data_IF_052700431357
#
_entry.id   IF_052700431357
#
_cell.length_a   1.000
_cell.length_b   1.000
_cell.length_c   1.000
_cell.angle_alpha   90.00
_cell.angle_beta   90.00
_cell.angle_gamma   90.00
#
_symmetry.space_group_name_H-M   'P 1'
#
loop_
_entity.id
_entity.type
_entity.pdbx_description
1 polymer ?
#
# COMPACT_ATOMS: atom_id res chain seq x y z
N UNK A 1 25.09 10.11 5.53
CA UNK A 1 23.89 9.38 4.68
C UNK A 1 23.16 10.56 4.31
N UNK A 2 22.65 10.35 2.77
CA UNK A 2 21.77 11.10 2.26
C UNK A 2 20.55 10.38 2.27
N UNK A 3 19.35 10.70 2.64
CA UNK A 3 18.13 10.39 2.73
C UNK A 3 17.13 10.70 1.76
N UNK A 4 16.32 9.41 0.78
CA UNK A 4 15.32 9.83 -0.20
C UNK A 4 13.92 9.77 0.81
N UNK A 5 13.10 10.97 0.29
CA UNK A 5 12.03 10.76 0.84
C UNK A 5 11.51 10.16 0.00
N UNK A 6 10.50 9.30 -0.29
CA UNK A 6 9.40 8.99 -1.35
C UNK A 6 7.81 8.63 -0.97
N UNK A 7 7.27 10.30 -0.90
CA UNK A 7 6.31 10.82 -1.65
C UNK A 7 5.04 10.00 -1.84
N UNK A 8 4.01 9.03 -2.01
CA UNK A 8 3.28 8.18 -2.65
C UNK A 8 2.11 8.08 -1.94
N UNK A 9 0.99 7.20 -2.71
CA UNK A 9 0.02 6.40 -2.35
C UNK A 9 -0.33 5.39 -3.06
N UNK A 10 -1.00 4.17 -2.42
CA UNK A 10 -1.21 3.04 -2.64
C UNK A 10 -1.46 2.77 -3.75
N UNK A 11 -2.80 3.73 -4.16
CA UNK A 11 -3.70 3.61 -5.58
C UNK A 11 -3.52 5.56 -6.41
N UNK A 12 -1.98 5.77 -6.24
CA UNK A 12 -2.26 6.47 -7.09
C UNK A 12 -1.48 6.21 -8.31
N UNK A 13 -1.93 6.09 -9.80
CA UNK A 13 -1.55 5.41 -10.59
C UNK A 13 0.01 5.67 -11.08
N UNK A 14 0.26 7.00 -11.30
CA UNK A 14 1.64 7.32 -11.48
C UNK A 14 2.56 6.64 -10.16
N UNK A 15 2.38 7.19 -8.82
CA UNK A 15 2.94 5.92 -8.02
C UNK A 15 3.60 4.61 -8.38
N UNK A 16 2.27 4.06 -9.08
CA UNK A 16 2.38 2.89 -9.57
C UNK A 16 3.47 2.59 -11.15
N UNK A 17 3.60 3.12 -11.41
CA UNK A 17 4.41 3.61 -12.80
C UNK A 17 5.84 3.76 -12.56
N UNK A 18 5.85 4.76 -11.44
CA UNK A 18 7.34 5.65 -11.26
C UNK A 18 7.85 4.10 -10.37
N UNK A 19 7.37 2.50 -9.86
CA UNK A 19 8.18 1.85 -9.19
C UNK A 19 9.31 1.29 -9.63
N UNK A 20 9.19 1.36 -11.30
CA UNK A 20 10.56 0.90 -11.71
C UNK A 20 11.76 1.74 -12.22
N UNK A 21 11.32 2.86 -11.91
CA UNK A 21 12.15 4.18 -12.18
C UNK A 21 12.66 4.62 -10.49
N UNK A 22 12.39 4.34 -9.92
CA UNK A 22 12.42 4.08 -8.22
C UNK A 22 13.58 3.29 -7.56
N UNK A 23 13.00 2.04 -8.44
CA UNK A 23 13.76 0.17 -7.81
C UNK A 23 15.27 1.13 -8.66
N UNK A 24 15.35 1.63 -9.90
CA UNK A 24 16.50 2.00 -10.27
C UNK A 24 17.44 3.00 -9.48
N UNK A 25 16.68 4.25 -8.81
CA UNK A 25 17.02 5.17 -7.89
C UNK A 25 17.73 4.30 -6.73
N UNK A 26 17.14 3.25 -6.14
CA UNK A 26 17.42 2.76 -5.18
C UNK A 26 19.09 2.28 -5.56
N UNK A 27 18.87 1.15 -6.18
CA UNK A 27 19.50 -0.04 -7.03
C UNK A 27 20.73 1.35 -7.34
N UNK A 28 21.08 2.06 -7.55
CA UNK A 28 22.16 3.40 -7.91
C UNK A 28 22.59 3.61 -7.12
N UNK A 29 22.22 3.82 -5.93
CA UNK A 29 22.86 4.46 -4.90
C UNK A 29 22.69 3.51 -3.43
N UNK A 30 23.36 2.73 -3.60
CA UNK A 30 23.77 1.75 -1.87
C UNK A 30 24.15 2.35 -0.91
N UNK A 31 23.37 2.50 0.05
CA UNK A 31 23.76 2.76 1.22
C UNK A 31 23.38 3.85 1.81
N UNK A 32 22.14 4.84 0.67
CA UNK A 32 21.57 5.87 1.45
C UNK A 32 19.87 5.16 1.75
N UNK A 33 19.60 5.91 2.52
CA UNK A 33 18.55 5.47 3.29
C UNK A 33 17.37 6.38 2.35
N UNK A 34 16.07 5.15 2.22
CA UNK A 34 14.86 5.60 2.07
C UNK A 34 13.83 5.36 3.02
N UNK A 35 12.81 6.42 2.75
CA UNK A 35 11.61 6.70 3.67
C UNK A 35 10.41 6.60 3.15
N UNK A 36 9.31 6.10 3.01
CA UNK A 36 7.94 6.13 2.46
C UNK A 36 6.96 7.19 3.43
N UNK A 37 6.64 7.77 2.40
CA UNK A 37 5.34 8.88 3.51
C UNK A 37 4.31 9.22 2.38
N UNK A 38 3.15 8.65 3.34
CA UNK A 38 2.25 8.35 2.53
C UNK A 38 1.27 9.50 2.30
N UNK A 39 0.80 9.84 1.01
CA UNK A 39 -0.07 11.38 0.96
C UNK A 39 -1.45 11.36 0.76
N UNK A 40 -2.27 10.00 0.90
CA UNK A 40 -3.54 10.09 1.42
C UNK A 40 -4.59 10.99 0.08
N UNK A 41 -4.36 10.37 -1.00
CA UNK A 41 -4.57 10.90 -2.23
C UNK A 41 -6.24 11.21 -2.40
N UNK A 42 -6.92 10.39 -1.62
CA UNK A 42 -8.11 10.49 -1.28
C UNK A 42 -8.85 10.07 -0.43
N UNK A 43 -8.11 10.14 0.80
CA UNK A 43 -7.87 9.73 2.00
C UNK A 43 -9.27 10.38 2.70
N UNK A 44 -10.39 9.29 3.71
CA UNK A 44 -11.59 9.46 4.03
C UNK A 44 -12.58 10.07 2.96
N UNK A 45 -12.36 9.66 1.54
CA UNK A 45 -13.46 9.57 1.10
C UNK A 45 -14.50 8.74 0.92
N UNK A 46 -16.10 9.10 0.96
CA UNK A 46 -16.96 8.26 1.29
C UNK A 46 -18.41 8.56 -0.15
N UNK A 47 -17.82 9.27 -1.14
CA UNK A 47 -18.26 9.26 -2.18
C UNK A 47 -18.40 8.31 -3.43
N UNK A 48 -19.72 7.74 -3.26
CA UNK A 48 -19.58 6.28 -4.75
C UNK A 48 -18.68 7.09 -5.98
N UNK A 49 -18.17 6.49 -6.49
CA UNK A 49 -17.58 7.02 -7.88
C UNK A 49 -18.31 7.32 -8.77
N UNK A 50 -18.71 8.07 -9.17
CA UNK A 50 -19.58 8.46 -10.91
C UNK A 50 -18.62 8.05 -11.72
N UNK A 51 -19.57 7.87 -12.82
CA UNK A 51 -19.14 7.31 -14.20
C UNK A 51 -17.62 8.30 -14.58
N UNK A 52 -17.94 9.85 -14.52
CA UNK A 52 -17.15 10.74 -15.43
C UNK A 52 -15.76 10.59 -14.62
N UNK A 53 -15.72 10.39 -13.35
CA UNK A 53 -14.69 10.37 -12.32
C UNK A 53 -13.94 8.94 -12.85
N UNK A 54 -14.33 7.97 -12.98
CA UNK A 54 -14.18 6.33 -13.36
C UNK A 54 -13.47 6.53 -14.94
N UNK A 55 -13.71 6.94 -15.79
CA UNK A 55 -13.79 7.26 -17.18
C UNK A 55 -12.02 8.36 -16.89
N UNK A 56 -12.16 9.44 -15.62
CA UNK A 56 -11.01 10.12 -16.15
C UNK A 56 -9.82 9.41 -15.71
N UNK A 57 -10.10 8.48 -14.43
CA UNK A 57 -9.16 7.93 -13.49
C UNK A 57 -8.60 6.78 -14.47
N UNK A 58 -9.55 6.21 -15.17
CA UNK A 58 -8.86 4.81 -16.60
C UNK A 58 -8.43 5.51 -17.85
N UNK A 59 -8.88 6.78 -17.64
CA UNK A 59 -7.88 7.11 -18.93
C UNK A 59 -6.50 7.81 -18.40
N UNK A 60 -6.06 7.77 -16.99
CA UNK A 60 -4.75 7.82 -16.44
C UNK A 60 -4.35 6.68 -16.30
N UNK A 61 -5.07 5.33 -15.84
CA UNK A 61 -4.33 4.14 -16.15
C UNK A 61 -3.92 3.63 -17.66
N UNK A 62 -4.83 3.76 -18.46
CA UNK A 62 -3.73 3.57 -19.92
C UNK A 62 -2.80 4.67 -20.30
N UNK A 63 -2.66 6.11 -19.66
CA UNK A 63 -1.84 6.42 -19.93
C UNK A 63 -0.04 5.76 -19.15
N UNK A 64 -0.41 5.69 -17.90
CA UNK A 64 0.66 4.75 -17.15
C UNK A 64 1.16 3.63 -17.45
N UNK A 65 0.17 2.68 -18.06
CA UNK A 65 0.20 1.86 -19.04
C UNK A 65 1.07 2.07 -20.06
N UNK A 66 1.10 2.75 -21.05
CA UNK A 66 1.56 3.04 -22.14
C UNK A 66 2.64 3.60 -22.00
N UNK A 67 3.40 4.04 -21.13
CA UNK A 67 5.23 4.73 -20.80
C UNK A 67 5.64 3.71 -19.69
N UNK A 68 5.03 3.33 -18.68
CA UNK A 68 5.05 2.32 -17.72
C UNK A 68 5.63 1.04 -18.18
N UNK A 69 4.85 0.31 -19.01
CA UNK A 69 4.36 -1.19 -19.67
C UNK A 69 3.70 -2.03 -18.04
N UNK A 70 3.65 -1.45 -17.38
CA UNK A 70 3.06 -2.49 -16.20
C UNK A 70 1.88 -2.72 -16.40
N UNK A 71 1.30 -3.69 -15.53
CA UNK A 71 -0.03 -4.17 -15.81
C UNK A 71 -0.73 -3.43 -15.38
N UNK A 72 -1.98 -3.53 -16.11
CA UNK A 72 -3.37 -3.00 -15.17
C UNK A 72 -4.98 -3.75 -16.00
N UNK A 73 -5.54 -4.09 -15.25
CA UNK A 73 -7.23 -4.38 -14.78
C UNK A 73 -7.80 -3.29 -15.19
N UNK A 74 -8.50 -3.15 -16.34
CA UNK A 74 -8.72 -1.51 -16.82
C UNK A 74 -10.66 -1.95 -15.87
N UNK A 75 -10.96 -3.12 -15.46
CA UNK A 75 -11.76 -3.60 -15.39
C UNK A 75 -12.31 -3.39 -14.04
N UNK A 76 -10.83 -3.29 -12.96
CA UNK A 76 -10.88 -3.13 -11.85
C UNK A 76 -11.54 -2.31 -11.24
N UNK A 77 -12.17 -0.67 -11.75
CA UNK A 77 -12.87 0.21 -11.45
C UNK A 77 -14.43 0.28 -11.68
N UNK A 78 -14.66 -1.09 -12.14
CA UNK A 78 -15.80 -1.59 -12.47
C UNK A 78 -16.87 -2.91 -11.28
N UNK A 79 -16.62 -1.94 -10.38
CA UNK A 79 -17.27 -2.22 -8.99
C UNK A 79 -18.01 -1.69 -8.56
N UNK A 80 -19.26 -2.41 -8.06
CA UNK A 80 -21.34 -1.81 -7.72
C UNK A 80 -20.69 -0.93 -6.43
N UNK A 81 -20.89 0.54 -6.40
CA UNK A 81 -20.98 1.01 -5.43
C UNK A 81 -19.48 1.68 -5.11
N UNK A 82 -18.44 1.52 -5.77
CA UNK A 82 -17.10 1.62 -5.13
C UNK A 82 -16.68 3.12 -4.92
N UNK A 83 -16.04 3.32 -3.72
CA UNK A 83 -15.48 4.18 -3.02
C UNK A 83 -13.92 4.55 -3.01
N UNK A 84 -13.37 5.37 -3.90
CA UNK A 84 -12.07 5.73 -3.84
C UNK A 84 -11.94 6.16 -2.80
N UNK A 85 -11.86 5.65 -1.58
CA UNK A 85 -11.04 5.87 -0.10
C UNK A 85 -9.21 5.27 -0.02
N UNK A 86 -8.13 6.33 -0.37
CA UNK A 86 -7.30 5.74 -0.25
C UNK A 86 -6.67 5.68 1.03
N UNK A 87 -7.84 5.91 2.06
CA UNK A 87 -6.93 5.65 3.55
C UNK A 87 -6.62 4.55 4.19
N UNK A 88 -7.29 3.49 3.76
CA UNK A 88 -7.25 2.07 4.61
C UNK A 88 -5.97 1.42 3.73
N UNK A 89 -5.33 2.03 2.65
CA UNK A 89 -4.31 1.15 2.09
C UNK A 89 -3.47 1.70 2.78
N UNK A 90 -3.22 3.54 2.63
CA UNK A 90 -1.96 4.30 2.92
C UNK A 90 -1.59 3.78 4.70
N UNK A 91 -2.72 3.26 5.21
CA UNK A 91 -2.79 2.98 6.94
C UNK A 91 -2.24 1.70 6.92
N UNK A 92 -2.40 0.47 6.36
CA UNK A 92 -1.72 -0.13 5.93
C UNK A 92 -0.02 -0.49 5.99
N UNK A 93 0.54 0.52 4.90
CA UNK A 93 1.57 0.65 4.95
C UNK A 93 2.12 1.64 5.96
N UNK A 94 1.87 2.51 6.91
CA UNK A 94 2.21 2.99 7.81
C UNK A 94 2.12 2.27 8.99
N UNK A 95 1.24 1.03 9.25
CA UNK A 95 1.30 0.16 10.03
C UNK A 95 2.49 -1.05 10.77
N UNK A 96 2.72 -1.45 8.85
CA UNK A 96 3.49 -2.12 8.28
C UNK A 96 5.19 -1.26 8.84
N UNK A 97 5.31 -0.11 8.38
CA UNK A 97 6.72 0.42 8.93
C UNK A 97 7.02 0.70 10.30
N UNK A 98 5.53 1.30 11.40
CA UNK A 98 5.86 1.03 12.81
C UNK A 98 5.98 -0.27 13.40
N UNK A 99 5.78 -1.13 12.34
CA UNK A 99 5.87 -2.64 13.09
C UNK A 99 7.29 -3.22 13.10
N UNK A 100 7.60 -3.33 11.83
CA UNK A 100 8.83 -3.96 11.20
C UNK A 100 10.20 -2.91 12.12
N UNK A 101 10.10 -1.98 12.56
CA UNK A 101 10.80 -0.94 12.79
C UNK A 101 11.55 -0.60 11.74
N UNK A 102 10.77 -0.05 10.24
CA UNK A 102 11.19 -0.55 8.89
C UNK A 102 12.09 1.24 8.65
N UNK A 103 13.23 1.14 9.25
CA UNK A 103 14.33 2.60 9.15
C UNK A 103 14.62 2.69 7.85
N UNK A 104 14.84 1.16 6.95
CA UNK A 104 14.84 1.52 5.54
C UNK A 104 14.01 1.54 4.63
N UNK A 105 12.62 1.65 4.74
CA UNK A 105 11.33 1.01 4.27
C UNK A 105 11.47 -0.24 3.37
N UNK A 106 11.93 -1.37 4.14
CA UNK A 106 12.27 -2.21 3.11
C UNK A 106 10.76 -3.39 3.35
N UNK A 107 10.22 -3.28 4.60
CA UNK A 107 8.80 -3.71 4.68
C UNK A 107 7.48 -3.23 4.24
N UNK A 108 7.41 -1.87 4.36
CA UNK A 108 6.98 -1.35 3.78
C UNK A 108 6.64 -0.61 2.30
N UNK A 109 7.83 -0.60 1.70
CA UNK A 109 7.69 -0.96 0.19
C UNK A 109 7.37 -2.02 -0.41
N UNK A 110 7.82 -3.10 0.57
CA UNK A 110 7.45 -4.33 -0.04
C UNK A 110 5.57 -4.18 -0.21
N UNK A 111 5.03 -3.96 1.47
CA UNK A 111 3.77 -3.84 1.32
C UNK A 111 3.35 -2.97 0.14
N UNK A 112 3.47 -1.93 0.33
CA UNK A 112 2.97 -0.47 -1.00
C UNK A 112 3.09 -1.09 -2.57
N UNK A 113 4.02 -2.12 -2.55
CA UNK A 113 4.11 -3.03 -3.90
C UNK A 113 3.29 -3.45 -4.01
N UNK A 114 2.97 -4.24 -3.38
CA UNK A 114 2.02 -5.80 -3.04
C UNK A 114 0.31 -4.85 -2.96
N UNK A 115 0.11 -4.04 -2.54
CA UNK A 115 -0.70 -3.34 -2.69
C UNK A 115 -1.27 -2.48 -3.96
N UNK A 116 -0.33 -2.09 -4.53
CA UNK A 116 -0.51 -1.53 -5.54
C UNK A 116 -0.48 -2.16 -6.81
N UNK A 117 0.06 -3.48 -6.71
CA UNK A 117 0.10 -4.75 -7.57
C UNK A 117 -1.52 -5.52 -7.53
N UNK A 118 -1.89 -5.67 -6.44
CA UNK A 118 -3.79 -5.86 -6.17
C UNK A 118 -4.26 -4.95 -6.61
N UNK A 119 -4.21 -3.57 -6.74
CA UNK A 119 -5.22 -2.74 -7.45
C UNK A 119 -4.97 -2.64 -8.55
N UNK A 120 -3.75 -2.35 -9.37
CA UNK A 120 -3.77 -1.88 -10.59
C UNK A 120 -3.93 -3.63 -11.30
N UNK A 121 -2.91 -4.69 -11.30
CA UNK A 121 -2.68 -5.76 -12.27
C UNK A 121 -4.13 -6.66 -12.02
N UNK A 122 -4.50 -6.80 -10.48
CA UNK A 122 -5.41 -7.93 -10.15
C UNK A 122 -6.85 -7.34 -10.04
N UNK A 123 -7.03 -6.04 -10.27
CA UNK A 123 -8.46 -5.87 -9.85
C UNK A 123 -9.02 -5.88 -8.54
N UNK A 124 -8.53 -5.65 -7.35
CA UNK A 124 -8.42 -5.76 -6.12
C UNK A 124 -9.14 -5.09 -5.73
N UNK A 125 -10.44 -5.17 -4.38
CA UNK A 125 -10.89 -3.84 -3.98
C UNK A 125 -9.72 -3.84 -2.76
N UNK A 126 -8.72 -2.97 -2.66
CA UNK A 126 -7.93 -2.35 -1.52
C UNK A 126 -8.17 -1.53 -0.35
N UNK A 127 -9.74 -1.18 -1.14
CA UNK A 127 -10.04 -0.28 0.31
C UNK A 127 -10.93 -1.05 1.27
N UNK A 128 -11.10 -2.38 1.01
CA UNK A 128 -11.61 -3.53 2.08
C UNK A 128 -10.33 -3.84 2.72
N UNK A 129 -10.84 -4.49 4.54
CA UNK A 129 -10.03 -4.73 5.18
C UNK A 129 -9.72 -6.05 5.28
N UNK A 130 -10.61 -6.93 4.62
CA UNK A 130 -10.28 -7.96 4.48
C UNK A 130 -9.18 -8.56 3.53
N UNK A 131 -9.22 -7.81 1.75
CA UNK A 131 -8.54 -7.74 1.39
C UNK A 131 -6.40 -6.90 2.16
N UNK A 132 -6.85 -6.15 2.35
CA UNK A 132 -5.81 -5.13 3.45
C UNK A 132 -5.15 -6.29 3.99
N UNK A 133 -5.93 -7.17 4.65
CA UNK A 133 -5.70 -7.93 5.68
C UNK A 133 -4.82 -9.29 5.47
N UNK A 134 -5.13 -10.06 4.07
CA UNK A 134 -4.48 -10.75 3.57
C UNK A 134 -2.43 -10.46 3.31
N UNK A 135 -2.58 -8.75 2.11
CA UNK A 135 -1.10 -8.57 2.50
C UNK A 135 -0.44 -8.07 3.67
N UNK A 136 -1.25 -7.54 4.50
CA UNK A 136 -0.78 -7.58 5.96
C UNK A 136 -0.34 -8.49 6.31
N UNK A 137 -0.75 -10.21 6.45
CA UNK A 137 -0.39 -11.40 6.74
C UNK A 137 0.77 -12.08 5.73
N UNK A 138 0.94 -11.29 4.79
CA UNK A 138 2.42 -11.47 3.85
C UNK A 138 3.57 -10.86 4.42
N UNK A 139 3.93 -9.81 5.11
CA UNK A 139 4.98 -9.10 5.58
C UNK A 139 5.63 -9.80 6.94
N UNK A 140 6.59 -9.46 6.88
CA UNK A 140 7.17 -9.86 8.04
C UNK A 140 7.33 -8.69 9.14
N UNK A 141 7.18 -8.85 10.32
CA UNK A 141 6.95 -7.72 11.51
C UNK A 141 7.86 -8.16 12.51
N UNK A 142 9.24 -8.66 12.58
CA UNK A 142 10.19 -8.88 13.59
C UNK A 142 9.88 -10.26 14.21
N UNK A 143 11.10 -10.37 15.33
CA UNK A 143 11.07 -11.89 16.01
C UNK A 143 10.05 -13.30 15.29
N UNK A 144 10.90 -13.32 14.03
CA UNK A 144 10.11 -14.66 13.45
C UNK A 144 8.58 -14.66 12.66
N UNK A 145 7.77 -13.48 13.37
CA UNK A 145 6.65 -12.94 12.93
C UNK A 145 5.98 -12.79 11.30
N UNK A 146 5.59 -13.78 10.36
CA UNK A 146 5.13 -13.43 9.69
C UNK A 146 3.35 -13.27 9.52
N UNK A 147 3.11 -11.94 9.35
CA UNK A 147 1.57 -11.64 9.23
C UNK A 147 0.77 -11.18 10.86
N UNK A 148 -0.02 -10.29 10.58
CA UNK A 148 -0.58 -9.28 11.63
C UNK A 148 -0.63 -10.17 12.83
N UNK A 149 -1.46 -11.16 12.59
CA UNK A 149 -1.88 -12.15 13.59
C UNK A 149 -1.05 -12.82 14.45
N UNK A 150 -0.05 -13.60 13.75
CA UNK A 150 1.49 -13.37 14.27
C UNK A 150 2.04 -12.99 14.67
N UNK A 151 2.11 -11.77 14.38
CA UNK A 151 2.88 -10.87 15.41
C UNK A 151 1.58 -9.88 16.63
N UNK A 152 0.20 -9.92 16.69
CA UNK A 152 -0.27 -9.82 17.77
C UNK A 152 0.19 -10.98 18.85
N UNK A 153 0.35 -12.32 18.67
CA UNK A 153 0.26 -13.12 19.49
C UNK A 153 2.10 -12.78 20.02
N UNK A 154 3.02 -12.85 19.21
CA UNK A 154 4.82 -12.61 19.26
C UNK A 154 4.59 -11.39 20.63
N UNK A 155 4.03 -10.24 20.23
CA UNK A 155 4.12 -8.99 20.87
C UNK A 155 3.74 -9.15 22.01
N UNK A 156 2.02 -9.67 22.42
CA UNK A 156 0.96 -9.11 23.07
C UNK A 156 0.11 -10.29 23.62
N UNK A 157 0.69 -11.95 23.28
CA UNK A 157 -0.06 -13.03 23.26
C UNK A 157 -1.36 -13.04 23.21
N UNK A 158 -1.56 -12.33 21.92
CA UNK A 158 -3.40 -12.19 21.97
C UNK A 158 -2.96 -12.38 20.04
N UNK A 159 -4.73 -12.75 19.81
CA UNK A 159 -5.19 -12.80 18.61
C UNK A 159 -5.11 -11.37 17.84
N UNK A 160 -4.90 -10.63 16.80
CA UNK A 160 -4.85 -9.60 16.25
C UNK A 160 -6.38 -8.70 16.35
N UNK A 161 -7.34 -9.47 16.68
CA UNK A 161 -8.91 -9.39 16.56
C UNK A 161 -8.78 -8.96 18.28
N UNK A 162 -8.05 -9.46 18.99
CA UNK A 162 -8.92 -9.09 20.22
C UNK A 162 -7.72 -7.96 21.39
N UNK A 163 -6.98 -7.44 20.17
CA UNK A 163 -5.99 -6.19 20.79
C UNK A 163 -6.90 -4.98 21.44
N UNK A 164 -6.60 -4.35 22.12
CA UNK A 164 -7.09 -3.20 22.89
C UNK A 164 -6.69 -2.28 21.10
N UNK A 165 -6.87 -0.85 21.68
CA UNK A 165 -6.53 0.45 21.01
C UNK A 165 -5.27 0.62 21.07
N UNK A 166 -4.69 0.44 22.35
CA UNK A 166 -3.32 0.75 22.54
C UNK A 166 -2.68 -0.64 22.23
N UNK A 167 -2.72 -1.50 22.32
CA UNK A 167 -1.90 -2.69 21.54
C UNK A 167 -1.84 -2.39 20.09
N UNK A 168 -3.21 -2.05 19.36
CA UNK A 168 -3.27 -1.84 17.75
C UNK A 168 -2.45 -0.67 17.14
N UNK A 169 -2.48 0.34 18.23
CA UNK A 169 -1.11 1.62 18.05
C UNK A 169 -0.22 0.85 18.44
N UNK A 170 0.24 0.13 18.97
CA UNK A 170 1.76 -0.30 18.81
C UNK A 170 1.77 -1.44 17.78
N UNK A 171 0.97 -2.34 17.28
CA UNK A 171 0.59 -3.19 16.16
C UNK A 171 -0.21 -2.27 14.82
#
# INVERSE_FOLDING_TARGET
>A
MSKFLYIADPMCSWCYGFSLELQKLIDSRPGSELDIVLGGLRAYNKEVMDDDTRQMILSHWQRVQDVSGLPFDMTGLNKEGFIYDTEPACRAVVTAKLLADDSNAEQSLALFRAVQHGFYAQGLDVTKDEILDMYMNSVYFGEGAFGIDEAARTYFNRSASELDLAQSSML
#
